data_IF_085957500255
#
_entry.id   IF_085957500255
#
_cell.length_a   1.000
_cell.length_b   1.000
_cell.length_c   1.000
_cell.angle_alpha   90.00
_cell.angle_beta   90.00
_cell.angle_gamma   90.00
#
_symmetry.space_group_name_H-M   'P 1'
#
loop_
_entity.id
_entity.type
_entity.pdbx_description
1 polymer ?
#
# COMPACT_ATOMS: atom_id res chain seq x y z
N UNK A 1 52.38 -12.91 41.06
CA UNK A 1 51.12 -13.23 40.41
C UNK A 1 51.89 -14.45 39.55
N UNK A 2 51.72 -15.99 39.30
CA UNK A 2 52.53 -16.79 38.70
C UNK A 2 51.53 -16.77 37.48
N UNK A 3 52.46 -16.68 35.85
CA UNK A 3 51.80 -17.05 34.56
C UNK A 3 51.00 -18.18 34.39
N UNK A 4 51.04 -19.29 35.53
CA UNK A 4 50.63 -20.36 34.98
C UNK A 4 49.14 -19.97 36.21
N UNK A 5 48.83 -19.31 37.14
CA UNK A 5 47.33 -18.79 37.37
C UNK A 5 46.48 -18.09 36.55
N UNK A 6 47.15 -17.00 35.82
CA UNK A 6 46.98 -16.30 34.94
C UNK A 6 45.76 -17.14 33.77
N UNK A 7 46.74 -18.31 33.18
CA UNK A 7 46.28 -19.56 32.33
C UNK A 7 45.28 -19.95 32.71
N UNK A 8 45.48 -20.58 34.08
CA UNK A 8 44.36 -21.23 34.39
C UNK A 8 43.04 -20.52 35.04
N UNK A 9 43.47 -19.46 34.90
CA UNK A 9 41.81 -18.64 35.27
C UNK A 9 41.33 -17.92 33.50
N UNK A 10 42.28 -17.50 33.01
CA UNK A 10 41.80 -17.64 31.73
C UNK A 10 41.01 -18.57 30.85
N UNK A 11 41.56 -20.02 31.35
CA UNK A 11 41.07 -21.15 30.54
C UNK A 11 39.58 -21.73 31.70
N UNK A 12 39.92 -21.40 33.06
CA UNK A 12 38.30 -21.80 33.48
C UNK A 12 37.14 -20.10 33.51
N UNK A 13 37.84 -19.14 32.93
CA UNK A 13 36.50 -18.04 32.39
C UNK A 13 35.92 -18.57 30.87
N UNK A 14 36.91 -19.15 30.16
CA UNK A 14 36.48 -19.92 29.11
C UNK A 14 35.55 -20.74 28.65
N UNK A 15 35.66 -21.35 29.65
CA UNK A 15 34.92 -22.52 30.17
C UNK A 15 33.33 -22.02 30.45
N UNK A 16 33.68 -20.81 30.94
CA UNK A 16 32.17 -20.08 31.86
C UNK A 16 31.46 -19.35 30.63
N UNK A 17 31.40 -19.66 29.80
CA UNK A 17 30.62 -19.15 28.60
C UNK A 17 30.01 -20.79 28.17
N UNK A 18 29.24 -20.94 28.91
CA UNK A 18 27.89 -21.64 29.27
C UNK A 18 26.85 -20.85 28.42
N UNK A 19 26.88 -21.50 27.10
CA UNK A 19 25.69 -21.16 26.53
C UNK A 19 25.05 -21.38 27.40
N UNK A 20 23.69 -20.39 28.25
CA UNK A 20 22.41 -20.94 28.47
C UNK A 20 21.75 -21.83 27.74
N UNK A 21 21.86 -23.05 27.20
CA UNK A 21 20.95 -23.41 26.58
C UNK A 21 19.64 -23.77 27.32
N UNK A 22 18.64 -22.84 26.34
CA UNK A 22 17.06 -22.94 27.19
C UNK A 22 16.72 -24.09 25.80
N UNK A 23 16.33 -24.94 26.63
CA UNK A 23 15.61 -25.78 25.63
C UNK A 23 14.01 -25.52 25.94
N UNK A 24 13.62 -25.39 24.55
CA UNK A 24 12.69 -25.09 23.89
C UNK A 24 11.46 -26.25 23.04
N UNK A 25 10.02 -26.71 24.27
CA UNK A 25 9.58 -27.75 23.54
C UNK A 25 8.32 -26.77 22.13
N UNK A 26 8.54 -27.32 21.10
CA UNK A 26 7.91 -27.14 19.55
C UNK A 26 7.22 -28.07 19.67
N UNK A 27 5.90 -27.99 19.47
CA UNK A 27 4.79 -29.33 19.29
C UNK A 27 3.98 -28.61 18.27
N UNK A 28 4.31 -29.70 16.69
CA UNK A 28 3.50 -29.57 15.20
C UNK A 28 2.52 -29.78 15.35
N UNK A 29 1.22 -29.37 15.46
CA UNK A 29 0.04 -30.23 14.92
C UNK A 29 -0.13 -30.15 13.64
N UNK A 30 0.58 -31.51 12.80
CA UNK A 30 0.44 -31.34 11.42
C UNK A 30 -0.94 -32.24 11.06
N UNK A 31 -1.96 -32.45 11.82
CA UNK A 31 -3.03 -33.74 11.57
C UNK A 31 -4.05 -32.60 10.97
N UNK A 32 -4.31 -31.19 11.14
CA UNK A 32 -5.38 -30.08 11.07
C UNK A 32 -5.08 -29.04 10.47
N UNK A 33 -5.19 -28.73 9.72
CA UNK A 33 -5.03 -27.16 9.14
C UNK A 33 -6.05 -25.71 9.98
N UNK A 34 -5.71 -24.80 10.05
CA UNK A 34 -6.33 -24.47 11.24
C UNK A 34 -6.39 -22.69 9.82
N UNK A 35 -6.00 -22.80 8.72
CA UNK A 35 -6.52 -21.24 7.55
C UNK A 35 -5.43 -21.71 6.56
N UNK A 36 -5.97 -21.20 5.36
CA UNK A 36 -5.40 -21.14 4.07
C UNK A 36 -4.80 -19.92 4.19
N UNK A 37 -3.49 -19.73 3.55
CA UNK A 37 -3.11 -18.18 3.13
C UNK A 37 -2.93 -18.26 1.47
N UNK A 38 -3.32 -16.94 1.34
CA UNK A 38 -3.58 -17.04 -0.05
C UNK A 38 -1.92 -16.82 -0.74
N UNK A 39 -1.78 -17.76 -2.08
CA UNK A 39 -0.91 -17.99 -3.39
C UNK A 39 -0.02 -16.45 -3.13
N UNK A 40 -0.55 -15.49 -3.19
CA UNK A 40 -0.03 -14.11 -3.43
C UNK A 40 0.51 -13.38 -2.01
N UNK A 41 0.47 -13.89 -1.55
CA UNK A 41 0.30 -13.34 0.49
C UNK A 41 1.62 -12.51 0.48
N UNK A 42 2.84 -12.73 -0.39
CA UNK A 42 3.69 -11.83 -0.47
C UNK A 42 3.75 -10.91 -1.24
N UNK A 43 3.56 -9.39 -0.65
CA UNK A 43 2.50 -8.21 -1.59
C UNK A 43 3.60 -6.87 -1.18
N UNK A 44 3.57 -6.57 -2.29
CA UNK A 44 4.35 -4.51 -2.40
C UNK A 44 3.33 -3.64 -3.06
N UNK A 45 4.23 -2.83 -2.51
CA UNK A 45 3.73 -1.43 -2.76
C UNK A 45 3.87 -0.56 -3.75
N UNK A 46 3.60 0.36 -4.66
CA UNK A 46 4.42 1.34 -5.62
C UNK A 46 3.11 2.56 -5.10
N UNK A 47 4.53 3.29 -4.65
CA UNK A 47 3.64 4.72 -4.50
C UNK A 47 4.15 6.06 -5.11
N UNK A 48 3.12 6.56 -4.96
CA UNK A 48 3.04 8.19 -5.50
C UNK A 48 4.06 9.02 -5.81
N UNK A 49 4.54 8.73 -4.63
CA UNK A 49 5.41 10.20 -4.48
C UNK A 49 6.45 11.03 -5.44
N UNK A 50 6.47 12.15 -5.27
CA UNK A 50 7.18 12.54 -6.53
C UNK A 50 8.81 12.72 -5.94
N UNK A 51 9.80 13.06 -6.86
CA UNK A 51 11.29 13.31 -6.74
C UNK A 51 11.33 14.31 -5.56
N UNK A 52 10.57 14.90 -5.48
CA UNK A 52 10.72 16.24 -4.47
C UNK A 52 10.11 15.69 -2.92
N UNK A 53 9.72 14.89 -3.12
CA UNK A 53 9.24 14.33 -1.92
C UNK A 53 10.68 14.23 -0.59
N UNK A 54 10.68 15.09 0.47
CA UNK A 54 12.01 14.84 1.14
C UNK A 54 11.20 15.36 3.06
N UNK A 55 11.83 14.46 4.00
CA UNK A 55 11.74 14.19 5.40
C UNK A 55 13.09 14.39 5.88
N UNK A 56 12.63 15.04 6.77
CA UNK A 56 14.18 15.40 7.31
C UNK A 56 15.30 15.45 6.92
N UNK A 57 15.43 16.14 5.92
CA UNK A 57 16.34 16.81 4.87
C UNK A 57 16.78 15.84 4.23
N UNK A 58 16.13 15.05 4.52
CA UNK A 58 16.26 13.47 3.09
C UNK A 58 15.50 13.55 2.17
N UNK A 59 15.76 12.83 0.58
CA UNK A 59 14.48 12.98 -0.25
C UNK A 59 14.81 11.15 -0.55
N UNK A 60 14.65 10.52 0.07
CA UNK A 60 15.01 8.95 -0.39
C UNK A 60 13.69 8.61 -1.18
N UNK A 61 13.10 8.62 -1.84
CA UNK A 61 12.30 8.38 -2.89
C UNK A 61 13.21 8.75 -4.28
N UNK A 62 13.70 9.29 -4.56
CA UNK A 62 14.36 9.96 -5.87
C UNK A 62 13.03 9.71 -6.80
N UNK A 63 13.76 8.86 -8.05
CA UNK A 63 12.93 8.28 -8.96
C UNK A 63 11.96 7.24 -8.78
N UNK A 64 11.61 6.62 -7.42
CA UNK A 64 10.95 5.47 -7.45
C UNK A 64 9.30 5.81 -7.67
N UNK A 65 9.20 6.77 -7.05
CA UNK A 65 7.75 6.77 -6.82
C UNK A 65 7.15 6.45 -8.33
N UNK A 66 5.54 5.95 -8.62
CA UNK A 66 4.89 5.26 -9.80
C UNK A 66 4.80 6.10 -10.95
N UNK A 67 5.32 7.54 -10.94
CA UNK A 67 5.45 8.38 -12.48
C UNK A 67 6.53 8.37 -12.96
N UNK A 68 7.97 8.20 -11.83
CA UNK A 68 9.19 8.59 -12.20
C UNK A 68 9.92 6.81 -12.56
N UNK A 69 9.53 5.71 -12.11
CA UNK A 69 10.39 5.05 -11.47
C UNK A 69 10.76 4.06 -12.91
N UNK A 70 11.46 3.62 -13.26
CA UNK A 70 12.71 2.93 -13.98
C UNK A 70 12.06 1.85 -14.64
N UNK A 71 10.72 1.21 -15.16
CA UNK A 71 10.37 0.17 -15.46
C UNK A 71 11.64 -0.90 -15.73
N UNK A 72 12.62 -0.50 -17.13
CA UNK A 72 13.02 -0.84 -17.93
C UNK A 72 14.35 -1.75 -16.73
N UNK A 73 14.43 -1.19 -15.85
CA UNK A 73 15.49 -1.90 -15.12
C UNK A 73 15.84 -3.27 -14.43
N UNK A 74 16.21 -4.18 -15.37
CA UNK A 74 16.43 -5.49 -15.38
C UNK A 74 16.47 -5.98 -13.58
N UNK A 75 17.37 -5.82 -12.79
CA UNK A 75 17.57 -5.91 -11.37
C UNK A 75 15.72 -5.86 -10.60
N UNK A 76 15.24 -5.30 -11.20
CA UNK A 76 13.79 -4.60 -10.62
C UNK A 76 13.03 -5.37 -11.12
N UNK A 77 12.95 -5.67 -12.60
CA UNK A 77 12.51 -6.99 -13.23
C UNK A 77 12.46 -8.50 -12.58
N UNK A 78 13.96 -8.51 -12.66
CA UNK A 78 14.33 -10.24 -11.85
C UNK A 78 13.85 -10.47 -10.54
N UNK A 79 14.05 -9.19 -9.71
CA UNK A 79 13.54 -9.48 -8.08
C UNK A 79 12.35 -9.86 -8.18
N UNK A 80 11.55 -8.77 -8.96
CA UNK A 80 10.05 -9.21 -8.56
C UNK A 80 9.39 -10.70 -9.67
N UNK A 81 10.03 -11.13 -10.41
CA UNK A 81 10.18 -12.60 -10.75
C UNK A 81 10.31 -13.35 -10.06
N UNK A 82 11.38 -13.05 -9.10
CA UNK A 82 11.74 -14.33 -8.30
C UNK A 82 10.90 -14.40 -7.35
N UNK A 83 9.86 -13.79 -6.60
CA UNK A 83 8.74 -13.85 -5.58
C UNK A 83 7.68 -14.82 -6.18
N UNK A 84 7.68 -15.21 -7.58
CA UNK A 84 6.12 -15.19 -8.50
C UNK A 84 5.42 -16.51 -7.40
N UNK A 85 4.46 -16.04 -7.12
CA UNK A 85 3.79 -14.75 -7.20
C UNK A 85 3.94 -13.47 -6.57
N UNK A 86 3.59 -12.42 -7.17
CA UNK A 86 3.88 -11.29 -6.10
C UNK A 86 2.36 -10.45 -6.64
N UNK A 87 2.01 -10.00 -5.46
CA UNK A 87 0.75 -9.23 -5.86
C UNK A 87 1.33 -7.61 -5.39
N UNK A 88 1.31 -6.49 -6.23
CA UNK A 88 1.76 -5.30 -6.35
C UNK A 88 0.40 -4.27 -6.17
N UNK A 89 0.22 -3.71 -5.01
CA UNK A 89 -0.87 -2.59 -4.77
C UNK A 89 -0.13 -1.43 -5.37
N UNK A 90 -0.73 -0.38 -6.26
CA UNK A 90 -0.77 0.58 -6.73
C UNK A 90 -1.62 1.18 -5.87
N UNK A 91 -0.76 2.55 -5.20
CA UNK A 91 -1.54 3.16 -3.59
C UNK A 91 -0.37 3.77 -2.88
N UNK A 92 -1.05 4.79 -2.24
CA UNK A 92 -0.20 5.04 -0.96
C UNK A 92 -0.55 6.78 -0.97
N UNK A 93 -0.16 7.42 0.10
CA UNK A 93 -0.26 8.98 0.57
C UNK A 93 -0.76 9.75 -0.56
N UNK A 94 -0.47 9.91 -2.01
CA UNK A 94 -1.27 10.94 -3.14
C UNK A 94 -2.48 10.57 -3.24
N UNK A 95 -2.78 9.12 -3.55
CA UNK A 95 -3.81 8.60 -3.93
C UNK A 95 -4.87 9.07 -3.61
N UNK A 96 -5.30 10.06 -2.68
CA UNK A 96 -6.46 10.84 -2.67
C UNK A 96 -6.55 12.16 -3.27
N UNK A 97 -5.29 12.65 -3.97
CA UNK A 97 -4.70 13.64 -4.71
C UNK A 97 -4.74 13.35 -6.49
N UNK A 98 -4.80 12.19 -6.67
CA UNK A 98 -4.40 12.03 -8.40
C UNK A 98 -5.83 12.10 -9.09
N UNK A 99 -5.29 12.79 -9.84
CA UNK A 99 -6.71 12.49 -11.33
C UNK A 99 -6.08 11.21 -12.70
N UNK A 100 -7.01 10.60 -12.74
CA UNK A 100 -6.79 9.87 -13.82
C UNK A 100 -6.91 10.49 -15.66
N UNK A 101 -5.93 10.85 -16.35
CA UNK A 101 -5.93 11.91 -17.40
C UNK A 101 -6.93 11.13 -18.61
N UNK A 102 -7.57 10.81 -18.30
CA UNK A 102 -8.89 10.38 -19.52
C UNK A 102 -10.13 10.48 -19.03
N UNK A 103 -10.83 10.37 -20.21
CA UNK A 103 -12.37 11.05 -20.52
C UNK A 103 -12.19 12.21 -20.52
N UNK A 104 -13.20 13.35 -19.64
CA UNK A 104 -13.10 14.83 -19.51
C UNK A 104 -12.20 15.77 -19.23
N UNK A 105 -10.78 14.68 -18.68
CA UNK A 105 -9.94 15.60 -18.22
C UNK A 105 -8.87 16.24 -19.10
N UNK A 106 -8.49 17.71 -19.04
CA UNK A 106 -8.15 18.57 -20.08
C UNK A 106 -6.65 18.24 -19.53
N UNK A 107 -5.99 18.43 -18.09
CA UNK A 107 -5.11 18.96 -17.79
C UNK A 107 -4.44 17.91 -17.09
N UNK A 108 -3.13 17.39 -17.30
CA UNK A 108 -2.87 16.24 -16.45
C UNK A 108 -1.44 16.81 -15.74
N UNK A 109 -1.54 17.51 -14.43
CA UNK A 109 -0.38 18.30 -13.97
C UNK A 109 0.66 17.00 -13.26
N UNK A 110 1.30 17.47 -12.95
CA UNK A 110 2.76 16.99 -12.09
C UNK A 110 2.16 17.42 -10.33
N UNK A 111 2.29 16.57 -9.68
CA UNK A 111 2.96 16.96 -8.06
C UNK A 111 3.97 17.84 -7.81
N UNK A 112 2.84 19.07 -7.57
CA UNK A 112 4.72 20.33 -7.06
C UNK A 112 3.99 20.45 -5.26
N UNK A 113 4.96 20.83 -5.17
CA UNK A 113 5.02 21.18 -3.57
C UNK A 113 3.59 22.32 -3.22
N UNK A 114 2.99 22.21 -2.60
CA UNK A 114 1.94 22.92 -2.15
C UNK A 114 1.65 23.04 -0.58
N UNK A 115 2.57 23.61 0.31
CA UNK A 115 1.92 23.83 1.81
C UNK A 115 0.76 23.82 2.50
N UNK A 116 -0.12 24.19 2.01
CA UNK A 116 -1.43 24.41 2.44
C UNK A 116 -2.65 22.73 1.83
N UNK A 117 -1.83 22.33 0.63
CA UNK A 117 -2.54 20.73 0.59
C UNK A 117 -2.59 19.75 0.99
N UNK A 118 -3.54 18.61 1.27
CA UNK A 118 -3.12 17.12 1.60
C UNK A 118 -2.06 16.95 1.59
N UNK A 119 -1.01 16.33 2.46
CA UNK A 119 0.38 15.68 2.40
C UNK A 119 1.01 17.28 1.55
N UNK A 120 1.08 18.47 2.05
CA UNK A 120 1.58 19.38 1.51
C UNK A 120 1.99 19.31 -0.13
N UNK A 121 1.69 18.25 -0.98
CA UNK A 121 1.66 18.69 -2.45
C UNK A 121 0.11 18.52 -2.96
N UNK A 122 0.19 19.43 -4.16
CA UNK A 122 -1.08 19.86 -4.88
C UNK A 122 -1.51 18.36 -5.65
N UNK A 123 -2.81 18.71 -5.75
CA UNK A 123 -3.65 17.68 -7.25
C UNK A 123 -2.37 16.96 -7.87
N UNK A 124 -2.01 16.07 -8.04
CA UNK A 124 -1.19 15.18 -9.56
C UNK A 124 -2.47 14.65 -10.40
N UNK A 125 -1.45 13.97 -11.56
CA UNK A 125 -2.34 13.05 -12.32
C UNK A 125 -1.30 11.85 -12.71
N UNK A 126 -2.28 10.85 -13.75
CA UNK A 126 -1.64 9.59 -13.82
C UNK A 126 -2.03 9.91 -15.40
N UNK A 127 -1.14 9.92 -16.41
CA UNK A 127 -1.26 9.96 -17.64
C UNK A 127 -1.41 8.49 -18.27
N UNK A 128 -2.20 8.61 -19.04
CA UNK A 128 -2.63 6.94 -19.71
C UNK A 128 -1.16 6.57 -20.22
N UNK A 129 -0.76 7.40 -20.80
CA UNK A 129 0.53 6.96 -21.18
C UNK A 129 1.55 5.93 -20.25
N UNK A 130 1.47 6.47 -19.41
CA UNK A 130 2.28 6.11 -18.19
C UNK A 130 1.80 5.03 -17.61
N UNK A 131 0.19 4.87 -17.08
CA UNK A 131 -0.45 3.50 -16.96
C UNK A 131 -0.19 2.12 -17.83
N UNK A 132 -0.09 2.79 -19.45
CA UNK A 132 -0.37 1.81 -19.93
C UNK A 132 1.61 1.13 -20.12
N UNK A 133 2.75 2.07 -19.65
CA UNK A 133 4.11 1.50 -19.62
C UNK A 133 3.87 0.65 -18.26
N UNK A 134 2.86 1.22 -17.19
CA UNK A 134 3.00 0.45 -16.07
C UNK A 134 2.37 -1.11 -16.20
N UNK A 135 1.12 -1.30 -16.45
CA UNK A 135 0.89 -2.46 -17.31
C UNK A 135 1.73 -3.35 -18.53
N UNK A 136 2.56 -3.10 -18.95
CA UNK A 136 3.23 -3.38 -19.94
C UNK A 136 4.12 -4.36 -18.97
N UNK A 137 4.65 -3.79 -17.90
CA UNK A 137 5.93 -4.00 -16.86
C UNK A 137 5.02 -5.20 -15.96
N UNK A 138 3.95 -4.91 -15.24
CA UNK A 138 2.99 -6.24 -14.74
C UNK A 138 2.79 -7.25 -15.69
N UNK A 139 2.36 -7.48 -16.65
CA UNK A 139 2.63 -8.12 -17.92
C UNK A 139 3.48 -8.98 -17.82
N UNK A 140 4.80 -8.15 -18.39
CA UNK A 140 5.88 -8.77 -18.46
C UNK A 140 6.41 -9.64 -16.88
N UNK A 141 5.88 -9.39 -15.76
CA UNK A 141 6.68 -9.49 -14.23
C UNK A 141 5.17 -10.78 -13.87
N UNK A 142 4.56 -10.88 -14.60
CA UNK A 142 3.18 -11.92 -13.88
C UNK A 142 2.65 -11.66 -12.65
N UNK A 143 3.01 -10.29 -11.83
CA UNK A 143 2.33 -9.91 -11.01
C UNK A 143 0.73 -9.65 -11.16
N UNK A 144 -0.18 -9.51 -9.88
CA UNK A 144 -1.16 -9.27 -9.78
C UNK A 144 -1.41 -7.93 -9.09
N UNK A 145 -2.29 -6.99 -9.64
CA UNK A 145 -2.82 -5.63 -9.56
C UNK A 145 -3.60 -5.67 -8.62
N UNK A 146 -3.41 -5.13 -7.25
CA UNK A 146 -4.06 -3.76 -6.60
C UNK A 146 -4.05 -2.52 -6.82
N UNK A 147 -5.42 -1.62 -7.21
CA UNK A 147 -5.14 -0.37 -7.47
C UNK A 147 -6.07 0.10 -6.97
N UNK A 148 -5.26 1.58 -6.03
CA UNK A 148 -6.13 2.02 -5.15
C UNK A 148 -6.89 3.44 -5.54
N UNK A 149 -7.90 3.76 -5.62
CA UNK A 149 -8.58 4.79 -6.29
C UNK A 149 -8.57 6.17 -5.47
N UNK A 150 -9.06 7.11 -6.43
CA UNK A 150 -8.98 8.52 -5.50
C UNK A 150 -10.71 8.46 -4.95
N UNK A 151 -10.63 8.46 -3.77
CA UNK A 151 -12.08 8.18 -2.95
C UNK A 151 -12.58 10.22 -2.77
N UNK A 152 -11.26 11.15 -2.76
CA UNK A 152 -12.08 12.70 -2.17
C UNK A 152 -12.12 13.73 -3.32
N UNK A 153 -11.40 13.32 -4.57
CA UNK A 153 -11.51 13.68 -5.79
C UNK A 153 -12.91 14.13 -5.80
N UNK A 154 -13.23 15.85 -5.75
CA UNK A 154 -15.21 16.69 -5.89
C UNK A 154 -15.27 16.69 -4.62
N UNK A 155 -14.84 15.68 -3.85
CA UNK A 155 -15.44 16.50 -2.45
C UNK A 155 -15.29 17.52 -1.73
N UNK A 156 -15.73 18.00 -0.36
CA UNK A 156 -15.62 19.02 0.31
C UNK A 156 -15.06 18.91 1.47
N UNK A 157 -14.34 19.53 2.06
CA UNK A 157 -13.86 19.31 3.56
C UNK A 157 -15.07 19.85 4.14
N UNK A 158 -15.05 19.65 5.18
CA UNK A 158 -16.05 19.92 6.24
C UNK A 158 -15.50 21.28 6.67
N UNK A 159 -16.77 21.93 6.85
CA UNK A 159 -16.15 23.07 7.70
C UNK A 159 -16.13 23.08 9.09
N UNK A 160 -16.49 21.47 9.86
CA UNK A 160 -16.71 21.52 11.32
C UNK A 160 -15.34 21.02 11.92
N UNK A 161 -15.18 20.08 10.68
CA UNK A 161 -13.77 19.27 11.24
C UNK A 161 -12.94 19.08 10.08
N UNK A 162 -11.76 19.53 10.70
CA UNK A 162 -10.44 19.67 9.83
C UNK A 162 -10.18 18.44 9.16
N UNK A 163 -9.86 17.88 8.18
CA UNK A 163 -9.25 16.57 7.04
C UNK A 163 -10.53 15.53 7.49
N UNK A 164 -11.61 16.10 7.67
CA UNK A 164 -13.23 15.40 7.41
C UNK A 164 -13.56 15.66 5.96
N UNK A 165 -13.59 14.54 5.11
CA UNK A 165 -14.12 14.90 3.95
C UNK A 165 -15.85 14.27 3.84
N UNK A 166 -16.71 15.07 3.25
CA UNK A 166 -18.13 14.79 3.88
C UNK A 166 -18.68 15.10 1.80
N UNK A 167 -19.35 14.68 1.81
CA UNK A 167 -20.59 13.87 0.54
C UNK A 167 -20.47 12.80 0.11
N UNK A 168 -20.89 12.36 -1.29
CA UNK A 168 -20.33 11.14 -1.85
C UNK A 168 -19.76 11.08 -2.92
N UNK A 169 -18.91 9.92 -2.86
CA UNK A 169 -17.71 9.80 -4.14
C UNK A 169 -18.48 10.10 -5.43
N UNK A 170 -17.62 10.63 -5.91
CA UNK A 170 -17.87 11.05 -7.32
C UNK A 170 -17.13 10.14 -8.35
N UNK A 171 -17.88 8.94 -8.45
CA UNK A 171 -17.48 7.69 -9.47
C UNK A 171 -16.79 8.06 -10.79
N UNK A 172 -16.99 9.15 -11.25
CA UNK A 172 -17.01 9.28 -12.95
C UNK A 172 -15.66 9.34 -13.48
N UNK A 173 -14.50 9.93 -12.43
CA UNK A 173 -13.08 10.01 -13.37
C UNK A 173 -12.44 8.12 -12.83
N UNK A 174 -12.84 7.62 -11.93
CA UNK A 174 -12.54 6.20 -11.64
C UNK A 174 -13.24 5.87 -12.72
N UNK A 175 -14.57 5.60 -13.46
CA UNK A 175 -15.37 4.52 -14.18
C UNK A 175 -14.98 5.22 -15.54
N UNK A 176 -14.40 6.02 -15.83
CA UNK A 176 -13.67 6.20 -17.08
C UNK A 176 -12.02 5.73 -17.08
N UNK A 177 -11.18 5.89 -16.08
CA UNK A 177 -10.24 5.07 -15.59
C UNK A 177 -10.36 3.76 -16.21
N UNK A 178 -11.17 2.87 -15.24
CA UNK A 178 -11.51 1.58 -15.40
C UNK A 178 -11.91 1.25 -16.63
N UNK A 179 -12.77 1.96 -17.52
CA UNK A 179 -13.01 1.63 -19.23
C UNK A 179 -11.91 1.44 -20.00
N UNK A 180 -10.75 2.51 -19.46
CA UNK A 180 -9.36 2.73 -20.49
C UNK A 180 -9.07 1.77 -20.12
N UNK A 181 -8.80 0.85 -18.75
CA UNK A 181 -8.29 0.03 -18.70
C UNK A 181 -8.62 -1.29 -19.38
N UNK A 182 -9.93 -1.56 -19.14
CA UNK A 182 -10.50 -2.69 -19.90
C UNK A 182 -10.64 -2.73 -21.15
N UNK A 183 -10.64 -1.56 -21.78
CA UNK A 183 -10.87 -1.52 -23.28
C UNK A 183 -9.50 -1.52 -24.09
N UNK A 184 -8.21 -1.22 -23.64
CA UNK A 184 -6.63 -1.86 -23.29
C UNK A 184 -6.29 -3.24 -23.17
N UNK A 185 -7.41 -3.96 -22.80
CA UNK A 185 -7.30 -5.80 -22.10
C UNK A 185 -6.10 -5.87 -21.00
N UNK A 186 -6.12 -4.57 -20.09
CA UNK A 186 -5.53 -4.96 -18.31
C UNK A 186 -6.42 -5.36 -18.03
N UNK A 187 -5.05 -5.98 -16.91
CA UNK A 187 -5.74 -6.46 -15.60
C UNK A 187 -5.51 -5.80 -14.37
N UNK A 188 -6.57 -5.84 -13.55
CA UNK A 188 -6.50 -5.56 -12.54
C UNK A 188 -7.20 -6.54 -11.23
N UNK A 189 -6.33 -6.93 -10.66
CA UNK A 189 -7.25 -7.82 -9.57
C UNK A 189 -8.04 -7.27 -8.77
N UNK A 190 -7.68 -6.40 -8.39
CA UNK A 190 -8.77 -5.38 -6.89
C UNK A 190 -8.76 -4.16 -7.47
N UNK A 191 -9.57 -3.63 -6.43
CA UNK A 191 -9.89 -2.19 -6.04
C UNK A 191 -9.70 -2.02 -5.11
N UNK A 192 -9.45 -0.66 -4.75
CA UNK A 192 -9.59 -0.07 -2.93
C UNK A 192 -9.77 1.61 -2.72
N UNK A 193 -10.03 1.99 -1.64
CA UNK A 193 -10.03 3.02 -1.49
C UNK A 193 -8.57 3.44 -0.29
N UNK A 194 -7.79 4.42 -0.46
CA UNK A 194 -6.41 4.35 0.21
C UNK A 194 -7.52 4.73 2.01
N UNK A 195 -5.90 5.08 2.87
CA UNK A 195 -5.87 5.06 4.37
C UNK A 195 -6.99 6.78 5.40
N UNK A 196 -8.17 6.43 4.94
CA UNK A 196 -9.72 6.97 5.25
C UNK A 196 -10.27 6.97 6.17
N UNK A 197 -9.95 5.70 7.48
CA UNK A 197 -10.49 5.45 8.10
C UNK A 197 -10.44 6.14 9.23
N UNK A 198 -11.07 6.26 10.50
CA UNK A 198 -10.65 6.79 11.62
C UNK A 198 -10.29 8.17 11.52
N UNK A 199 -9.03 8.20 12.34
CA UNK A 199 -7.90 9.80 12.62
C UNK A 199 -7.42 9.78 11.05
N UNK A 200 -7.29 9.07 9.93
CA UNK A 200 -6.73 9.02 8.76
C UNK A 200 -5.50 9.77 9.01
N UNK A 201 -4.36 9.76 8.17
CA UNK A 201 -3.49 10.29 7.66
C UNK A 201 -3.78 12.09 6.87
N UNK A 202 -4.20 12.92 7.72
CA UNK A 202 -4.91 14.02 7.24
C UNK A 202 -6.10 14.51 6.45
N UNK A 203 -6.71 13.15 6.04
CA UNK A 203 -7.94 13.36 5.58
C UNK A 203 -8.37 11.97 5.83
N UNK A 204 -10.11 12.32 6.77
CA UNK A 204 -10.93 11.10 6.80
C UNK A 204 -12.28 10.60 6.14
N UNK A 205 -12.66 9.99 6.18
CA UNK A 205 -14.60 9.90 5.87
C UNK A 205 -14.78 9.14 6.52
N UNK A 206 -16.58 9.87 7.38
CA UNK A 206 -17.15 8.63 8.42
C UNK A 206 -17.51 7.04 7.81
N UNK A 207 -17.73 6.42 8.65
CA UNK A 207 -17.02 4.87 8.34
C UNK A 207 -18.69 4.45 7.87
N UNK A 208 -19.64 4.80 7.78
CA UNK A 208 -21.43 4.97 7.37
C UNK A 208 -21.06 5.79 5.79
N UNK A 209 -20.24 6.51 5.70
CA UNK A 209 -19.92 7.41 4.37
C UNK A 209 -19.31 6.51 3.44
N UNK A 210 -18.32 5.60 3.73
CA UNK A 210 -17.47 5.00 3.87
C UNK A 210 -17.72 3.47 2.91
N UNK A 211 -18.60 3.05 3.81
CA UNK A 211 -19.71 1.98 3.37
C UNK A 211 -19.98 2.11 2.34
N UNK A 212 -20.96 3.65 2.51
CA UNK A 212 -21.96 3.55 1.20
C UNK A 212 -21.06 3.74 -0.20
N UNK A 213 -19.75 4.53 0.06
CA UNK A 213 -19.19 4.58 -1.18
C UNK A 213 -19.03 3.53 -1.60
N UNK A 214 -18.45 2.32 -0.68
CA UNK A 214 -17.68 1.04 -1.27
C UNK A 214 -18.50 0.23 -1.88
N UNK A 215 -20.23 0.45 -1.57
CA UNK A 215 -21.46 -0.27 -2.28
C UNK A 215 -21.14 0.39 -3.44
N UNK A 216 -21.16 1.71 -3.82
CA UNK A 216 -21.17 2.23 -5.08
C UNK A 216 -20.01 1.45 -5.94
N UNK A 217 -18.80 1.40 -5.66
CA UNK A 217 -17.64 1.61 -6.36
C UNK A 217 -18.04 -0.53 -6.69
N UNK A 218 -18.67 -1.25 -5.89
CA UNK A 218 -18.90 -2.55 -5.89
C UNK A 218 -19.89 -2.47 -6.88
N UNK A 219 -20.67 -1.76 -7.43
CA UNK A 219 -21.66 -1.81 -8.69
C UNK A 219 -21.71 -1.47 -9.20
N UNK A 220 -20.41 -0.71 -9.41
CA UNK A 220 -19.73 0.10 -10.52
C UNK A 220 -18.58 -1.25 -11.16
N UNK A 221 -17.88 -2.36 -10.09
CA UNK A 221 -17.13 -3.10 -10.66
C UNK A 221 -17.75 -4.22 -11.37
N UNK A 222 -19.42 -4.64 -10.98
CA UNK A 222 -20.45 -5.46 -11.44
C UNK A 222 -20.74 -4.85 -12.75
N UNK A 223 -20.99 -3.42 -12.65
CA UNK A 223 -21.76 -2.80 -14.24
C UNK A 223 -20.47 -3.24 -15.34
N UNK A 224 -18.77 -2.82 -14.92
CA UNK A 224 -18.34 -2.88 -16.10
C UNK A 224 -17.46 -3.89 -16.04
N UNK A 225 -17.57 -5.02 -15.17
CA UNK A 225 -17.16 -6.38 -15.32
C UNK A 225 -18.22 -7.56 -14.99
N UNK A 226 -19.38 -8.08 -16.17
CA UNK A 226 -20.37 -8.38 -16.24
C UNK A 226 -20.61 -9.67 -15.79
N UNK A 227 -18.91 -10.39 -16.19
CA UNK A 227 -18.82 -11.72 -15.82
C UNK A 227 -18.25 -12.07 -14.50
N UNK A 228 -18.93 -12.49 -13.90
CA UNK A 228 -18.56 -12.74 -12.17
C UNK A 228 -17.20 -13.02 -11.89
N UNK A 229 -17.02 -14.49 -13.32
CA UNK A 229 -15.24 -15.31 -12.87
C UNK A 229 -14.54 -13.88 -13.06
N UNK A 230 -14.65 -12.77 -13.42
CA UNK A 230 -13.12 -11.98 -14.21
C UNK A 230 -13.50 -10.63 -13.22
N UNK A 231 -14.81 -10.21 -12.77
CA UNK A 231 -14.65 -9.55 -11.51
C UNK A 231 -13.27 -8.87 -11.02
N UNK A 232 -13.03 -8.04 -10.58
CA UNK A 232 -11.80 -7.48 -10.30
C UNK A 232 -12.33 -7.46 -8.33
N UNK A 233 -12.39 -7.66 -7.35
CA UNK A 233 -12.26 -7.80 -6.25
C UNK A 233 -12.37 -6.07 -5.69
N UNK A 234 -13.18 -5.91 -4.90
CA UNK A 234 -13.08 -5.05 -4.01
C UNK A 234 -12.38 -4.68 -2.47
N UNK A 235 -11.73 -4.23 -2.43
CA UNK A 235 -11.02 -4.10 -0.62
C UNK A 235 -10.91 -2.71 -0.12
N UNK A 236 -10.82 -3.14 1.10
CA UNK A 236 -10.80 -1.54 1.93
C UNK A 236 -10.74 -1.97 3.72
N UNK A 237 -10.94 -1.19 4.62
CA UNK A 237 -10.80 0.35 4.22
C UNK A 237 -9.19 1.10 3.85
N UNK A 238 -8.35 -0.36 4.17
CA UNK A 238 -6.94 0.42 3.98
C UNK A 238 -6.69 1.54 4.78
N UNK A 239 -7.08 1.32 5.88
CA UNK A 239 -6.65 2.29 6.90
C UNK A 239 -6.10 1.53 8.07
N UNK A 240 -5.97 2.21 8.67
CA UNK A 240 -5.43 2.18 10.79
C UNK A 240 -6.43 0.93 11.33
N UNK A 241 -6.46 0.20 12.01
CA UNK A 241 -7.33 -0.70 12.61
C UNK A 241 -8.02 -0.10 13.74
N UNK A 242 -9.51 0.47 13.89
CA UNK A 242 -10.36 1.12 14.49
C UNK A 242 -11.34 0.29 14.94
N UNK A 243 -11.78 -0.42 15.74
CA UNK A 243 -12.74 -1.44 16.03
C UNK A 243 -14.27 -0.62 15.53
N UNK A 244 -14.35 0.41 16.08
CA UNK A 244 -15.48 1.12 16.19
C UNK A 244 -16.25 1.56 14.33
N UNK A 245 -15.16 2.22 13.78
CA UNK A 245 -15.24 2.43 12.43
C UNK A 245 -15.27 1.11 11.79
N UNK A 246 -14.51 0.40 11.88
CA UNK A 246 -14.66 -1.13 10.75
C UNK A 246 -15.54 -1.66 11.29
N UNK A 247 -16.58 -1.99 11.94
CA UNK A 247 -17.51 -2.40 12.59
C UNK A 247 -18.78 -1.75 12.05
N UNK A 248 -18.44 -0.01 11.84
CA UNK A 248 -19.69 0.67 11.21
C UNK A 248 -19.70 0.20 9.68
N UNK A 249 -18.25 0.26 9.32
CA UNK A 249 -18.21 0.27 7.45
C UNK A 249 -18.70 -0.99 7.63
N UNK A 250 -18.66 -2.61 8.22
CA UNK A 250 -18.69 -3.08 7.42
C UNK A 250 -20.25 -3.61 7.75
N UNK A 251 -20.48 -3.01 9.18
CA UNK A 251 -22.34 -3.28 9.06
C UNK A 251 -22.89 -2.98 7.92
N UNK A 252 -22.78 -1.27 7.69
CA UNK A 252 -23.23 -0.35 6.35
C UNK A 252 -22.72 -1.13 4.88
N UNK A 253 -21.93 -1.56 4.40
CA UNK A 253 -21.47 -1.96 3.47
C UNK A 253 -22.07 -3.50 3.21
N UNK A 254 -22.52 -4.06 4.30
CA UNK A 254 -23.34 -5.13 4.39
C UNK A 254 -22.47 -6.62 3.28
N UNK A 255 -23.21 -7.50 3.45
CA UNK A 255 -22.43 -8.83 2.30
C UNK A 255 -22.38 -8.93 1.12
N UNK A 256 -21.52 -9.50 0.86
CA UNK A 256 -21.13 -9.65 -0.78
C UNK A 256 -20.68 -8.35 -1.12
N UNK A 257 -19.92 -7.07 -0.45
CA UNK A 257 -19.64 -6.13 -1.38
C UNK A 257 -18.05 -5.79 -0.52
N UNK A 258 -17.49 -6.03 0.33
CA UNK A 258 -16.10 -6.06 0.57
C UNK A 258 -15.35 -7.62 0.38
N UNK A 259 -15.06 -7.80 -0.55
CA UNK A 259 -14.18 -9.52 -1.06
C UNK A 259 -12.51 -9.62 0.33
N UNK A 260 -12.46 -8.65 0.50
CA UNK A 260 -10.85 -8.73 1.62
C UNK A 260 -11.22 -6.96 2.70
N UNK A 261 -10.73 -7.57 3.67
CA UNK A 261 -10.82 -6.55 4.69
C UNK A 261 -9.16 -6.44 4.73
N UNK A 262 -8.66 -4.69 4.53
CA UNK A 262 -7.50 -4.26 4.53
C UNK A 262 -7.06 -3.36 5.60
N UNK A 263 -5.71 -3.42 6.13
CA UNK A 263 -5.61 -2.43 7.22
C UNK A 263 -3.93 -2.15 7.61
N UNK A 264 -3.49 -1.14 7.96
CA UNK A 264 -2.11 -0.87 8.08
C UNK A 264 -1.52 -0.76 9.39
N UNK A 265 -0.50 -1.26 9.56
CA UNK A 265 0.51 -1.01 10.76
C UNK A 265 1.91 -0.93 10.52
N UNK A 266 2.38 -0.08 11.24
CA UNK A 266 3.65 0.32 11.03
C UNK A 266 3.81 0.25 12.56
N UNK A 267 4.93 -1.04 13.03
CA UNK A 267 5.59 -1.09 14.29
C UNK A 267 6.35 0.25 14.85
N UNK A 268 7.27 0.81 13.85
CA UNK A 268 8.75 1.82 14.36
C UNK A 268 7.78 3.05 14.27
N UNK A 269 6.85 3.69 14.00
CA UNK A 269 6.22 4.69 14.03
C UNK A 269 6.60 5.22 12.48
N UNK A 270 6.56 6.76 12.53
CA UNK A 270 6.92 7.96 11.53
C UNK A 270 8.73 7.12 10.90
N UNK A 271 9.73 6.93 11.79
CA UNK A 271 10.32 6.94 11.78
C UNK A 271 12.06 8.49 12.28
N UNK A 272 10.47 8.94 13.20
CA UNK A 272 11.35 10.66 13.68
C UNK A 272 12.82 10.29 14.25
N UNK A 273 13.10 9.22 15.35
CA UNK A 273 14.14 8.88 16.08
C UNK A 273 15.18 9.35 15.04
N UNK A 274 16.06 10.17 15.46
CA UNK A 274 17.55 10.91 14.65
C UNK A 274 18.66 9.54 15.05
N UNK A 275 18.01 8.29 15.78
CA UNK A 275 19.31 7.08 15.99
C UNK A 275 19.12 5.86 15.40
N UNK A 276 18.56 6.20 13.94
CA UNK A 276 18.65 5.24 12.67
C UNK A 276 19.59 5.92 11.87
N UNK A 277 20.65 5.73 12.63
CA UNK A 277 22.33 5.96 11.97
C UNK A 277 21.88 5.58 10.29
N UNK A 278 22.31 6.47 9.42
CA UNK A 278 22.63 6.34 7.67
C UNK A 278 22.97 5.17 7.39
N UNK A 279 23.61 4.09 7.91
CA UNK A 279 24.21 3.06 7.37
C UNK A 279 22.80 2.07 7.31
N UNK A 280 21.55 2.26 8.00
CA UNK A 280 20.48 1.30 7.48
C UNK A 280 20.02 1.73 6.17
N UNK A 281 20.22 2.73 5.52
CA UNK A 281 19.22 2.93 4.90
C UNK A 281 19.93 2.53 3.57
N UNK A 282 21.50 3.18 3.02
CA UNK A 282 21.64 2.81 1.63
C UNK A 282 21.85 1.78 1.47
N UNK A 283 22.01 0.71 1.96
CA UNK A 283 21.91 -1.00 1.13
C UNK A 283 20.70 -1.60 1.51
N UNK A 284 19.76 -0.80 1.84
CA UNK A 284 17.94 -1.56 1.54
C UNK A 284 17.51 -0.77 0.50
N UNK A 285 18.23 0.35 0.46
CA UNK A 285 16.95 1.46 -0.84
C UNK A 285 17.45 0.64 -2.14
N UNK A 286 18.35 -0.14 -2.34
CA UNK A 286 18.03 -0.35 -3.67
C UNK A 286 17.16 -1.55 -4.15
N UNK A 287 16.51 -1.82 -2.69
CA UNK A 287 15.50 -3.00 -2.92
C UNK A 287 14.39 -2.81 -2.12
N UNK A 288 13.40 -1.78 -2.50
CA UNK A 288 12.59 -1.56 -1.89
C UNK A 288 11.16 -1.73 -2.65
N UNK A 289 11.26 -3.36 -2.38
CA UNK A 289 9.26 -3.32 -2.57
C UNK A 289 9.12 -3.21 -1.11
N UNK A 290 8.62 -2.60 -0.45
CA UNK A 290 7.82 -2.30 0.35
C UNK A 290 7.12 -3.78 1.00
N UNK A 291 7.65 -4.71 1.45
CA UNK A 291 7.06 -5.85 1.90
C UNK A 291 6.10 -5.35 3.25
N UNK A 292 4.88 -4.99 2.82
CA UNK A 292 3.69 -5.00 3.65
C UNK A 292 2.55 -5.80 3.35
N UNK A 293 2.97 -7.08 4.05
CA UNK A 293 1.44 -8.05 3.96
C UNK A 293 0.40 -7.74 4.29
N UNK A 294 -0.36 -7.10 3.52
CA UNK A 294 -2.12 -7.02 4.08
C UNK A 294 -2.27 -8.82 4.24
N UNK A 295 -2.47 -9.11 5.51
CA UNK A 295 -3.16 -10.48 6.05
C UNK A 295 -4.37 -10.56 4.94
N UNK A 296 -4.80 -10.69 4.02
CA UNK A 296 -6.03 -10.84 3.29
C UNK A 296 -7.05 -12.01 3.84
#
# INVERSE_FOLDING_TARGET
MDLKCIFSLAILVSQISLSSTQNVNVVIQGATSVGEIDDNFVCATLDWWPTEKCNYNQCPWGKAGLLNLDLKKKGLINAIKLFNPLRIKVGGSLQDQEVYGVGGVKNCPNFMKNEDSLFKFSQGCLPMERWDELNKFFNQTGVKVTFGLNAILERNQSQIEKGLWVGNWQLQNARDFMKYTISRGYKVDSYEFNQLSGAGMGASVEAEQYGKDIVVLKNLVKELHPDPKTQPKVLGPSGYYDEKWFNSFLEVSGHDVVDGVTHHIYNLGPGIQICLNSVFIEKFLEAYLLLVGSVS
#
